data_IF_040200860316
#
_entry.id   IF_040200860316
#
_cell.length_a   1.000
_cell.length_b   1.000
_cell.length_c   1.000
_cell.angle_alpha   90.00
_cell.angle_beta   90.00
_cell.angle_gamma   90.00
#
_symmetry.space_group_name_H-M   'P 1'
#
loop_
_entity.id
_entity.type
_entity.pdbx_description
1 polymer ?
#
# COMPACT_ATOMS: atom_id res chain seq x y z
N UNK A 1 51.13 20.03 4.09
CA UNK A 1 51.01 18.80 3.51
C UNK A 1 50.81 17.76 4.95
N UNK A 2 50.89 18.26 6.28
CA UNK A 2 51.03 17.28 7.47
C UNK A 2 49.98 17.23 8.09
N UNK A 3 48.95 18.60 8.21
CA UNK A 3 48.17 18.74 9.67
C UNK A 3 46.79 18.30 8.34
N UNK A 4 46.72 17.88 7.13
CA UNK A 4 45.44 17.71 6.29
C UNK A 4 45.22 16.30 6.82
N UNK A 5 46.44 15.15 6.85
CA UNK A 5 46.51 14.35 7.18
C UNK A 5 45.92 13.66 8.42
N UNK A 6 46.51 14.66 9.39
CA UNK A 6 45.86 14.49 10.74
C UNK A 6 44.17 14.86 10.69
N UNK A 7 43.60 15.61 9.92
CA UNK A 7 42.11 15.94 9.71
C UNK A 7 41.74 14.55 9.20
N UNK A 8 42.16 14.30 8.22
CA UNK A 8 41.37 13.44 7.27
C UNK A 8 40.84 11.83 8.38
N UNK A 9 42.09 11.72 9.13
CA UNK A 9 42.30 10.44 9.84
C UNK A 9 41.26 10.57 11.14
N UNK A 10 40.89 12.19 11.91
CA UNK A 10 40.27 11.91 12.67
C UNK A 10 38.57 12.13 11.83
N UNK A 11 38.36 12.47 11.22
CA UNK A 11 37.57 11.91 9.73
C UNK A 11 36.93 10.81 10.09
N UNK A 12 38.31 9.75 9.31
CA UNK A 12 37.68 8.37 9.69
C UNK A 12 37.82 7.56 10.74
N UNK A 13 38.13 8.13 11.81
CA UNK A 13 37.71 7.13 13.09
C UNK A 13 36.16 8.34 13.54
N UNK A 14 36.04 9.30 13.24
CA UNK A 14 34.64 9.48 13.78
C UNK A 14 33.96 8.80 12.83
N UNK A 15 33.74 8.66 11.47
CA UNK A 15 32.57 7.89 10.45
C UNK A 15 32.79 6.29 10.67
N UNK A 16 34.13 5.74 11.47
CA UNK A 16 34.18 4.61 11.58
C UNK A 16 33.27 4.47 12.63
N UNK A 17 33.40 4.68 13.84
CA UNK A 17 32.96 4.94 15.37
C UNK A 17 31.07 5.16 15.23
N UNK A 18 30.81 6.34 14.23
CA UNK A 18 29.58 6.23 13.90
C UNK A 18 28.81 5.01 13.37
N UNK A 19 29.43 4.58 12.21
CA UNK A 19 28.96 3.44 11.72
C UNK A 19 28.80 2.27 12.53
N UNK A 20 30.17 1.79 13.02
CA UNK A 20 29.85 0.87 14.18
C UNK A 20 28.67 1.00 15.11
N UNK A 21 29.00 2.23 15.86
CA UNK A 21 27.23 1.90 16.90
C UNK A 21 25.89 1.85 15.60
N UNK A 22 26.04 2.40 14.88
CA UNK A 22 25.01 2.43 13.89
C UNK A 22 24.22 0.98 14.11
N UNK A 23 25.60 -0.29 13.58
CA UNK A 23 25.47 -1.51 13.33
C UNK A 23 25.10 -1.94 14.72
N UNK A 24 25.48 -1.89 15.64
CA UNK A 24 25.25 -2.47 16.48
C UNK A 24 24.20 -1.97 17.60
N UNK A 25 23.91 -0.66 17.92
CA UNK A 25 22.42 -0.42 18.18
C UNK A 25 21.17 -0.50 17.74
N UNK A 26 21.53 0.11 16.60
CA UNK A 26 20.65 -0.06 15.53
C UNK A 26 20.72 -0.67 14.04
N UNK A 27 20.53 -1.64 14.47
CA UNK A 27 21.14 -2.95 13.02
C UNK A 27 19.70 -2.41 11.82
N UNK A 28 20.16 -2.38 10.89
CA UNK A 28 19.16 -1.60 9.65
C UNK A 28 18.45 -3.15 9.55
N UNK A 29 17.49 -3.71 9.90
CA UNK A 29 16.54 -4.86 9.88
C UNK A 29 15.74 -4.74 8.61
N UNK A 30 15.66 -5.04 7.07
CA UNK A 30 14.29 -4.69 5.97
C UNK A 30 13.90 -5.94 6.28
N UNK A 31 12.09 -5.09 6.63
CA UNK A 31 11.06 -6.46 6.84
C UNK A 31 10.53 -6.50 5.48
N UNK A 32 10.56 -7.93 4.94
CA UNK A 32 9.37 -8.12 3.83
C UNK A 32 7.92 -8.40 4.21
N UNK A 33 7.23 -6.72 3.58
CA UNK A 33 5.99 -6.80 4.09
C UNK A 33 5.50 -7.14 2.94
N UNK A 34 4.42 -8.86 3.07
CA UNK A 34 3.69 -9.23 2.67
C UNK A 34 2.38 -8.54 2.22
N UNK A 35 2.03 -8.40 1.28
CA UNK A 35 0.62 -7.79 1.34
C UNK A 35 -0.26 -9.08 0.91
N UNK A 36 -0.24 -9.99 1.62
CA UNK A 36 -1.14 -10.71 1.52
C UNK A 36 -2.67 -10.66 1.60
N UNK A 37 -3.07 -10.59 0.70
CA UNK A 37 -4.60 -10.20 0.98
C UNK A 37 -5.13 -11.06 1.89
N UNK A 38 -5.55 -10.38 2.90
CA UNK A 38 -6.74 -11.00 4.11
C UNK A 38 -7.33 -12.00 3.30
N UNK A 39 -8.22 -12.01 2.03
CA UNK A 39 -8.83 -12.42 1.39
C UNK A 39 -8.47 -12.87 0.00
N UNK A 40 -7.59 -14.41 -0.21
CA UNK A 40 -7.76 -14.72 -1.43
C UNK A 40 -8.46 -14.82 -2.37
N UNK A 41 -9.57 -15.20 -1.87
CA UNK A 41 -10.80 -15.31 -2.72
C UNK A 41 -11.91 -14.22 -3.07
N UNK A 42 -10.79 -12.98 -2.97
CA UNK A 42 -11.43 -11.68 -2.98
C UNK A 42 -10.15 -10.82 -4.08
N UNK A 43 -10.59 -11.36 -5.10
CA UNK A 43 -10.16 -11.04 -6.55
C UNK A 43 -10.12 -9.61 -6.68
N UNK A 44 -9.24 -8.83 -7.59
CA UNK A 44 -9.20 -7.50 -8.34
C UNK A 44 -10.38 -7.17 -9.29
N UNK A 45 -10.58 -8.08 -9.71
CA UNK A 45 -12.28 -8.60 -10.71
C UNK A 45 -13.53 -8.43 -9.47
N UNK A 46 -13.64 -9.43 -8.71
CA UNK A 46 -15.22 -8.78 -7.42
C UNK A 46 -15.08 -7.81 -7.42
N UNK A 47 -13.73 -7.07 -6.51
CA UNK A 47 -13.69 -5.29 -6.19
C UNK A 47 -14.04 -4.66 -6.96
N UNK A 48 -13.74 -4.84 -8.42
CA UNK A 48 -14.49 -3.97 -9.29
C UNK A 48 -15.77 -3.83 -9.76
N UNK A 49 -16.13 -5.36 -9.61
CA UNK A 49 -17.36 -5.50 -9.84
C UNK A 49 -18.51 -4.99 -8.73
N UNK A 50 -18.20 -4.96 -7.43
CA UNK A 50 -18.35 -4.33 -6.27
C UNK A 50 -18.35 -3.07 -6.03
N UNK A 51 -17.80 -2.26 -6.54
CA UNK A 51 -17.47 -0.62 -6.52
C UNK A 51 -18.27 -0.33 -7.35
N UNK A 52 -18.30 -1.36 -8.81
CA UNK A 52 -19.13 -0.37 -9.98
C UNK A 52 -20.71 -0.35 -9.71
N UNK A 53 -21.11 -1.59 -9.04
CA UNK A 53 -22.67 -1.59 -8.47
C UNK A 53 -22.64 -0.76 -6.96
N UNK A 54 -21.86 -0.70 -6.47
CA UNK A 54 -21.92 0.40 -4.90
C UNK A 54 -21.94 1.58 -5.72
N UNK A 55 -21.61 2.17 -6.97
CA UNK A 55 -21.41 3.55 -7.59
C UNK A 55 -22.89 3.84 -7.62
N UNK A 56 -23.66 2.84 -8.80
CA UNK A 56 -24.85 2.90 -9.36
C UNK A 56 -26.05 3.43 -8.07
N UNK A 57 -26.09 2.86 -7.23
CA UNK A 57 -26.34 2.32 -5.84
C UNK A 57 -26.83 3.73 -4.90
N UNK A 58 -25.28 4.48 -5.00
CA UNK A 58 -24.80 6.05 -4.67
C UNK A 58 -26.07 6.80 -5.27
N UNK A 59 -25.59 6.63 -6.62
CA UNK A 59 -26.37 7.59 -7.71
C UNK A 59 -28.01 7.45 -7.53
N UNK A 60 -28.42 6.25 -7.39
CA UNK A 60 -29.98 5.62 -7.51
C UNK A 60 -30.30 6.42 -6.31
N UNK A 61 -29.57 6.26 -5.01
CA UNK A 61 -30.55 6.91 -3.65
C UNK A 61 -30.40 8.28 -3.20
N UNK A 62 -29.05 9.10 -4.26
CA UNK A 62 -28.93 10.70 -4.70
C UNK A 62 -29.83 10.85 -5.46
N UNK A 63 -30.27 10.62 -6.68
CA UNK A 63 -31.11 11.24 -8.32
C UNK A 63 -32.47 10.38 -7.56
N UNK A 64 -33.14 9.33 -7.10
CA UNK A 64 -33.57 8.76 -7.39
C UNK A 64 -34.54 8.21 -8.89
N UNK A 65 -33.82 7.94 -9.26
CA UNK A 65 -33.41 7.96 -11.05
C UNK A 65 -33.86 5.88 -11.54
N UNK A 66 -35.28 5.68 -11.77
CA UNK A 66 -35.03 4.38 -11.86
C UNK A 66 -34.10 3.70 -12.80
N UNK A 67 -33.78 4.31 -13.92
CA UNK A 67 -32.92 4.09 -14.97
C UNK A 67 -31.32 3.58 -13.85
N UNK A 68 -30.81 4.23 -12.54
CA UNK A 68 -29.87 3.81 -11.84
C UNK A 68 -30.33 2.48 -11.20
N UNK A 69 -31.58 3.01 -10.83
CA UNK A 69 -31.89 1.32 -10.08
C UNK A 69 -31.51 0.33 -10.97
N UNK A 70 -32.28 0.43 -11.95
CA UNK A 70 -32.01 -1.08 -12.83
C UNK A 70 -31.04 -1.36 -13.33
N UNK A 71 -29.75 -0.19 -13.35
CA UNK A 71 -28.28 -1.10 -13.96
C UNK A 71 -27.46 -1.30 -12.51
N UNK A 72 -27.98 -0.89 -11.41
CA UNK A 72 -27.66 -1.20 -10.17
C UNK A 72 -27.83 -2.41 -9.71
N UNK A 73 -29.35 -2.84 -10.12
CA UNK A 73 -30.07 -4.17 -9.80
C UNK A 73 -29.11 -5.33 -10.68
N UNK A 74 -28.37 -4.80 -11.99
CA UNK A 74 -28.17 -5.76 -13.29
C UNK A 74 -26.69 -5.96 -13.08
N UNK A 75 -25.73 -4.83 -12.38
CA UNK A 75 -24.59 -5.32 -11.86
C UNK A 75 -24.53 -6.05 -10.63
N UNK A 76 -25.44 -5.92 -9.48
CA UNK A 76 -25.69 -6.37 -8.18
C UNK A 76 -25.66 -7.67 -8.82
N UNK A 77 -26.97 -8.40 -9.37
CA UNK A 77 -26.86 -9.61 -10.15
C UNK A 77 -25.52 -10.23 -10.38
N UNK A 78 -24.63 -9.57 -11.87
CA UNK A 78 -23.66 -10.15 -12.03
C UNK A 78 -22.23 -10.23 -10.79
N UNK A 79 -22.08 -9.26 -9.93
CA UNK A 79 -21.58 -9.37 -8.64
C UNK A 79 -21.79 -10.79 -8.10
N UNK A 80 -23.04 -11.18 -7.63
CA UNK A 80 -23.61 -11.80 -6.99
C UNK A 80 -23.36 -13.57 -7.36
N UNK A 81 -23.44 -13.65 -9.12
CA UNK A 81 -22.79 -14.81 -9.73
C UNK A 81 -21.95 -14.96 -9.31
N UNK A 82 -20.58 -14.11 -9.17
CA UNK A 82 -19.40 -14.81 -8.97
C UNK A 82 -18.80 -14.41 -7.72
N UNK A 83 -19.58 -14.74 -6.49
CA UNK A 83 -19.19 -14.94 -5.08
C UNK A 83 -19.93 -16.19 -4.48
#
# INVERSE_FOLDING_TARGET
GLQSASLEDKILQLNTALASNLVSFAPLKSRCVSFARSAPWYTDDLRSKKAAYRKLERKWRDSGLNVFYQAWKDHLGEYRAEI
#
